data_IF_977665651947
#
_entry.id   IF_977665651947
#
_cell.length_a   1.000
_cell.length_b   1.000
_cell.length_c   1.000
_cell.angle_alpha   90.00
_cell.angle_beta   90.00
_cell.angle_gamma   90.00
#
_symmetry.space_group_name_H-M   'P 1'
#
loop_
_entity.id
_entity.type
_entity.pdbx_description
1 polymer ?
#
# COMPACT_ATOMS: atom_id res chain seq x y z
N UNK A 1 51.82 41.97 -35.70
CA UNK A 1 50.58 41.42 -35.83
C UNK A 1 50.36 40.66 -34.46
N UNK A 2 50.56 41.78 -33.44
CA UNK A 2 50.37 40.73 -32.13
C UNK A 2 49.24 41.28 -31.57
N UNK A 3 48.64 42.72 -31.18
CA UNK A 3 47.71 42.76 -31.36
C UNK A 3 46.46 42.41 -31.64
N UNK A 4 46.11 41.32 -32.36
CA UNK A 4 44.34 40.75 -32.36
C UNK A 4 44.42 39.61 -31.49
N UNK A 5 45.22 38.82 -30.84
CA UNK A 5 45.53 37.54 -30.24
C UNK A 5 45.04 37.86 -28.73
N UNK A 6 44.99 38.35 -28.90
CA UNK A 6 44.57 39.09 -26.91
C UNK A 6 43.25 39.50 -26.60
N UNK A 7 42.98 40.18 -27.74
CA UNK A 7 41.58 40.51 -27.59
C UNK A 7 40.52 39.47 -27.30
N UNK A 8 41.24 38.77 -28.64
CA UNK A 8 40.05 36.95 -28.58
C UNK A 8 40.38 36.41 -27.48
N UNK A 9 41.43 36.19 -26.68
CA UNK A 9 41.10 35.06 -25.73
C UNK A 9 40.33 36.17 -24.51
N UNK A 10 40.61 37.16 -24.34
CA UNK A 10 40.17 38.11 -23.12
C UNK A 10 38.51 37.94 -23.58
N UNK A 11 38.28 37.78 -24.52
CA UNK A 11 36.56 37.43 -24.94
C UNK A 11 36.01 35.75 -24.45
N UNK A 12 36.93 35.12 -24.93
CA UNK A 12 36.59 33.99 -25.05
C UNK A 12 36.85 33.67 -23.25
N UNK A 13 37.50 34.38 -22.62
CA UNK A 13 37.77 34.27 -21.36
C UNK A 13 36.27 34.73 -20.38
N UNK A 14 36.28 35.93 -21.15
CA UNK A 14 34.62 35.92 -20.35
C UNK A 14 33.10 35.40 -20.41
N UNK A 15 33.08 34.59 -21.70
CA UNK A 15 32.11 34.01 -22.13
C UNK A 15 31.98 32.53 -21.22
N UNK A 16 33.14 32.45 -20.59
CA UNK A 16 33.57 30.48 -19.89
C UNK A 16 33.25 31.30 -18.76
N UNK A 17 33.14 32.69 -18.53
CA UNK A 17 32.98 32.99 -17.16
C UNK A 17 31.71 32.99 -16.79
N UNK A 18 30.83 33.81 -17.96
CA UNK A 18 29.79 33.56 -17.78
C UNK A 18 28.57 32.42 -17.86
N UNK A 19 29.30 31.35 -18.61
CA UNK A 19 29.07 30.13 -18.72
C UNK A 19 29.04 29.46 -17.29
N UNK A 20 30.07 29.17 -16.49
CA UNK A 20 30.43 28.70 -15.26
C UNK A 20 29.04 29.58 -13.88
N UNK A 21 28.85 30.98 -14.39
CA UNK A 21 28.64 31.48 -13.84
C UNK A 21 26.57 31.35 -14.09
N UNK A 22 26.17 30.74 -14.93
CA UNK A 22 24.74 30.38 -15.13
C UNK A 22 25.08 29.14 -14.90
N UNK A 23 25.50 27.97 -14.81
CA UNK A 23 25.34 26.92 -14.25
C UNK A 23 25.66 26.61 -12.77
N UNK A 24 26.33 27.53 -12.18
CA UNK A 24 26.77 27.48 -10.41
C UNK A 24 25.06 28.49 -10.16
N UNK A 25 24.87 29.09 -10.93
CA UNK A 25 22.95 29.57 -10.64
C UNK A 25 21.93 28.69 -11.06
N UNK A 26 22.28 27.94 -12.00
CA UNK A 26 21.10 26.63 -12.59
C UNK A 26 21.33 25.55 -11.09
N UNK A 27 22.71 25.43 -11.21
CA UNK A 27 22.93 24.48 -9.75
C UNK A 27 22.08 24.57 -8.08
N UNK A 28 22.05 26.15 -7.74
CA UNK A 28 21.40 26.24 -6.94
C UNK A 28 20.09 26.27 -6.68
N UNK A 29 19.28 26.52 -7.67
CA UNK A 29 17.62 26.65 -8.21
C UNK A 29 17.55 25.49 -8.18
N UNK A 30 18.34 24.21 -8.51
CA UNK A 30 17.72 22.82 -8.33
C UNK A 30 17.70 22.20 -7.11
N UNK A 31 18.74 22.69 -6.48
CA UNK A 31 18.84 22.02 -4.70
C UNK A 31 17.74 23.26 -4.02
N UNK A 32 17.43 24.54 -4.05
CA UNK A 32 16.95 24.92 -3.60
C UNK A 32 15.15 24.39 -3.80
N UNK A 33 14.44 23.88 -4.79
CA UNK A 33 13.44 23.56 -5.37
C UNK A 33 13.15 22.08 -4.54
N UNK A 34 14.08 21.27 -4.39
CA UNK A 34 14.06 20.13 -3.88
C UNK A 34 14.14 20.25 -2.20
N UNK A 35 14.61 20.37 -1.71
CA UNK A 35 14.51 21.41 -0.40
C UNK A 35 13.01 21.94 0.42
N UNK A 36 12.68 22.99 -0.35
CA UNK A 36 11.32 23.43 -0.58
C UNK A 36 9.91 22.62 -0.36
N UNK A 37 10.35 21.11 -1.36
CA UNK A 37 9.00 20.25 -1.69
C UNK A 37 9.44 19.05 -0.12
N UNK A 38 10.61 19.15 0.30
CA UNK A 38 10.94 17.90 1.61
C UNK A 38 10.44 18.81 2.71
N UNK A 39 10.78 20.45 2.65
CA UNK A 39 9.95 20.97 3.98
C UNK A 39 8.20 20.83 4.02
N UNK A 40 7.60 20.77 2.88
CA UNK A 40 6.38 20.83 2.46
C UNK A 40 5.62 19.57 2.97
N UNK A 41 6.64 18.48 2.54
CA UNK A 41 6.67 17.06 3.22
C UNK A 41 6.24 16.81 4.32
N UNK A 42 7.98 17.00 5.03
CA UNK A 42 7.87 17.41 6.42
C UNK A 42 6.63 17.58 7.59
N UNK A 43 6.31 19.13 7.10
CA UNK A 43 5.11 19.55 7.52
C UNK A 43 3.90 18.90 7.55
N UNK A 44 3.16 18.12 6.27
CA UNK A 44 2.25 17.59 5.70
C UNK A 44 2.27 16.21 7.08
N UNK A 45 3.78 15.68 7.03
CA UNK A 45 4.37 14.52 8.30
C UNK A 45 3.71 14.38 9.35
N UNK A 46 4.53 15.90 9.66
CA UNK A 46 3.81 16.63 11.22
C UNK A 46 2.33 16.69 11.51
N UNK A 47 1.87 17.40 11.23
CA UNK A 47 0.55 17.48 11.03
C UNK A 47 -0.32 16.25 11.01
N UNK A 48 0.04 14.86 10.48
CA UNK A 48 -0.69 13.75 10.29
C UNK A 48 -0.18 12.95 11.60
N UNK A 49 1.06 13.17 12.63
CA UNK A 49 1.32 12.20 13.25
C UNK A 49 0.30 12.88 14.56
N UNK A 50 0.31 14.93 14.46
CA UNK A 50 -0.51 15.54 15.53
C UNK A 50 -1.86 15.02 15.29
N UNK A 51 -2.51 14.57 13.64
CA UNK A 51 -3.88 14.34 13.85
C UNK A 51 -3.87 12.51 14.08
N UNK A 52 -3.38 11.77 14.59
CA UNK A 52 -3.17 10.40 14.44
C UNK A 52 -3.98 9.64 15.54
N UNK A 53 -4.30 10.83 17.01
CA UNK A 53 -5.19 10.24 17.69
C UNK A 53 -6.61 10.43 17.87
N UNK A 54 -7.00 11.40 16.28
CA UNK A 54 -8.54 11.32 15.98
C UNK A 54 -8.63 10.48 15.15
N UNK A 55 -7.33 9.86 13.72
CA UNK A 55 -7.53 8.95 13.30
C UNK A 55 -7.78 7.75 13.95
N UNK A 56 -6.96 7.43 14.83
CA UNK A 56 -7.19 5.57 15.79
C UNK A 56 -8.65 6.09 16.52
N UNK A 57 -9.25 6.94 17.12
CA UNK A 57 -10.22 7.01 17.26
C UNK A 57 -11.72 6.49 16.09
N UNK A 58 -11.52 7.21 15.54
CA UNK A 58 -12.47 6.98 14.41
C UNK A 58 -12.15 5.82 14.17
N UNK A 59 -11.36 5.27 13.87
CA UNK A 59 -10.76 3.42 13.58
C UNK A 59 -11.65 2.84 14.70
N UNK A 60 -11.15 2.74 15.65
CA UNK A 60 -11.76 2.17 16.93
C UNK A 60 -13.26 2.42 17.13
N UNK A 61 -13.92 3.50 16.34
CA UNK A 61 -15.61 3.72 16.58
C UNK A 61 -15.96 2.82 15.55
N UNK A 62 -15.33 2.35 14.54
CA UNK A 62 -15.68 1.44 12.80
C UNK A 62 -16.16 0.00 13.45
N UNK A 63 -14.64 -0.12 14.18
CA UNK A 63 -14.35 -1.49 14.63
C UNK A 63 -15.70 -2.07 16.02
N UNK A 64 -15.74 -0.77 16.86
CA UNK A 64 -16.74 -1.30 17.79
C UNK A 64 -18.14 -1.72 17.06
N UNK A 65 -18.18 -0.29 16.03
CA UNK A 65 -20.00 -0.43 14.96
C UNK A 65 -19.83 -1.80 14.48
N UNK A 66 -18.69 -2.55 13.65
CA UNK A 66 -18.94 -3.49 12.65
C UNK A 66 -18.82 -4.75 13.67
N UNK A 67 -18.52 -4.61 14.77
CA UNK A 67 -18.72 -5.90 16.34
C UNK A 67 -19.81 -5.94 16.46
N UNK A 68 -20.25 -4.91 16.71
CA UNK A 68 -22.05 -4.48 17.28
C UNK A 68 -22.40 -5.41 15.95
N UNK A 69 -22.60 -5.37 15.09
CA UNK A 69 -23.31 -5.78 13.90
C UNK A 69 -23.03 -7.42 14.07
N UNK A 70 -22.32 -7.53 14.06
CA UNK A 70 -21.62 -9.07 14.16
C UNK A 70 -23.10 -10.12 15.10
N UNK A 71 -23.02 -9.36 16.13
CA UNK A 71 -23.50 -9.89 17.75
C UNK A 71 -25.01 -9.58 17.39
N UNK A 72 -25.77 -9.30 15.98
CA UNK A 72 -27.11 -9.59 16.07
C UNK A 72 -27.47 -10.75 15.40
N UNK A 73 -28.71 -10.82 14.95
CA UNK A 73 -28.64 -12.36 14.48
C UNK A 73 -29.13 -11.85 12.84
N UNK A 74 -27.84 -11.88 11.88
CA UNK A 74 -27.85 -11.41 10.58
C UNK A 74 -27.82 -12.86 9.71
N UNK A 75 -27.96 -12.92 8.71
CA UNK A 75 -28.28 -14.20 7.58
C UNK A 75 -26.16 -14.36 7.36
N UNK A 76 -25.85 -15.18 7.14
CA UNK A 76 -24.78 -15.84 7.29
C UNK A 76 -24.21 -15.00 6.14
N UNK A 77 -24.43 -14.63 4.45
CA UNK A 77 -23.66 -13.39 3.51
C UNK A 77 -23.30 -12.06 4.28
N UNK A 78 -24.84 -12.06 5.16
CA UNK A 78 -23.87 -10.50 5.64
C UNK A 78 -22.85 -10.75 6.49
N UNK A 79 -22.89 -11.40 7.48
CA UNK A 79 -22.18 -11.58 8.36
C UNK A 79 -20.68 -11.60 7.37
N UNK A 80 -20.58 -13.09 6.37
CA UNK A 80 -19.58 -13.13 5.68
C UNK A 80 -19.05 -11.89 5.17
N UNK A 81 -19.61 -10.78 4.73
CA UNK A 81 -19.27 -9.73 4.44
C UNK A 81 -18.99 -8.23 5.31
N UNK A 82 -19.11 -8.62 6.78
CA UNK A 82 -18.87 -7.89 7.65
C UNK A 82 -17.40 -8.42 8.12
N UNK A 83 -17.52 -9.31 8.31
CA UNK A 83 -16.21 -10.55 8.35
C UNK A 83 -14.83 -9.82 7.44
N UNK A 84 -15.15 -9.84 6.22
CA UNK A 84 -14.73 -9.01 4.81
C UNK A 84 -14.12 -8.07 5.71
N UNK A 85 -14.75 -7.11 5.75
CA UNK A 85 -14.64 -5.60 6.45
C UNK A 85 -13.58 -5.44 7.62
N UNK A 86 -13.94 -6.10 8.35
CA UNK A 86 -12.94 -6.67 9.67
C UNK A 86 -11.84 -6.41 9.46
N UNK A 87 -11.38 -8.04 8.62
CA UNK A 87 -10.16 -7.97 8.17
C UNK A 87 -9.39 -7.02 7.36
N UNK A 88 -10.11 -6.34 6.69
CA UNK A 88 -9.25 -5.61 5.70
C UNK A 88 -9.25 -4.08 7.14
N UNK A 89 -9.80 -4.08 7.92
CA UNK A 89 -9.48 -2.90 9.10
C UNK A 89 -8.42 -3.27 9.56
N UNK A 90 -8.35 -4.87 10.20
CA UNK A 90 -7.36 -5.40 10.89
C UNK A 90 -5.84 -5.29 10.17
N UNK A 91 -5.58 -5.73 8.99
CA UNK A 91 -4.92 -6.55 8.28
C UNK A 91 -3.56 -5.00 8.67
N UNK A 92 -3.98 -4.07 8.52
CA UNK A 92 -2.84 -3.04 8.49
C UNK A 92 -2.16 -2.70 9.84
N UNK A 93 -2.55 -3.40 10.90
CA UNK A 93 -2.28 -2.86 12.35
C UNK A 93 -2.55 -4.18 13.47
N UNK A 94 -3.07 -4.94 13.03
CA UNK A 94 -3.13 -5.96 13.98
C UNK A 94 -3.66 -7.68 12.96
N UNK A 95 -2.51 -8.06 12.83
CA UNK A 95 -2.58 -9.04 11.93
C UNK A 95 -3.00 -10.35 12.53
N UNK A 96 -2.85 -10.35 13.63
CA UNK A 96 -3.76 -11.55 14.27
C UNK A 96 -5.43 -11.82 14.96
N UNK A 97 -5.49 -10.48 14.78
CA UNK A 97 -7.33 -9.90 14.27
C UNK A 97 -7.91 -10.32 12.91
N UNK A 98 -6.40 -9.92 12.08
CA UNK A 98 -7.32 -10.30 10.63
C UNK A 98 -7.18 -11.48 10.41
N UNK A 99 -6.03 -12.48 10.94
CA UNK A 99 -6.44 -14.03 10.65
C UNK A 99 -7.00 -14.58 11.12
N UNK A 100 -7.93 -14.32 12.44
CA UNK A 100 -8.96 -14.70 12.74
C UNK A 100 -10.25 -13.68 12.39
N UNK A 101 -10.44 -12.82 11.84
CA UNK A 101 -11.74 -12.65 10.66
C UNK A 101 -11.63 -13.72 9.73
N UNK A 102 -10.60 -14.14 9.17
CA UNK A 102 -10.28 -14.30 7.58
C UNK A 102 -10.69 -15.86 7.89
N UNK A 103 -10.70 -16.67 9.36
CA UNK A 103 -10.83 -17.91 9.26
C UNK A 103 -12.12 -18.00 9.91
N UNK A 104 -12.19 -17.35 10.52
CA UNK A 104 -14.20 -17.29 10.69
C UNK A 104 -15.00 -16.95 9.52
N UNK A 105 -14.26 -16.40 8.36
CA UNK A 105 -15.37 -15.83 6.85
C UNK A 105 -14.77 -16.95 6.25
N UNK A 106 -14.00 -18.10 6.30
CA UNK A 106 -14.09 -18.90 5.84
C UNK A 106 -14.77 -20.36 6.27
N UNK A 107 -15.10 -20.70 7.68
CA UNK A 107 -15.82 -21.35 8.43
C UNK A 107 -17.64 -21.05 8.03
N UNK A 108 -17.68 -19.72 7.49
CA UNK A 108 -19.24 -19.34 7.26
C UNK A 108 -18.88 -19.33 5.56
N UNK A 109 -18.53 -19.46 4.94
CA UNK A 109 -17.97 -19.38 3.47
C UNK A 109 -18.43 -21.52 2.87
N UNK A 110 -17.84 -22.32 4.20
CA UNK A 110 -18.00 -23.20 3.86
C UNK A 110 -19.70 -23.99 4.11
N UNK A 111 -20.11 -23.20 5.47
CA UNK A 111 -21.61 -23.17 5.60
C UNK A 111 -22.83 -23.16 4.48
N UNK A 112 -22.08 -21.69 4.03
CA UNK A 112 -23.34 -21.25 2.92
C UNK A 112 -23.16 -22.72 1.75
N UNK A 113 -21.97 -23.05 1.69
CA UNK A 113 -21.67 -24.19 0.36
C UNK A 113 -21.38 -23.51 -1.27
N UNK A 114 -20.84 -22.41 -0.87
CA UNK A 114 -20.40 -21.62 -1.85
C UNK A 114 -18.86 -21.78 -2.64
N UNK A 115 -18.75 -22.07 -3.63
CA UNK A 115 -17.03 -22.08 -4.07
C UNK A 115 -16.60 -20.67 -3.97
N UNK A 116 -17.34 -19.68 -4.71
CA UNK A 116 -16.58 -18.54 -4.89
C UNK A 116 -16.47 -17.72 -3.81
N UNK A 117 -17.18 -17.99 -2.74
CA UNK A 117 -17.35 -17.72 -1.43
C UNK A 117 -15.88 -18.18 -0.64
N UNK A 118 -15.70 -19.59 -0.66
CA UNK A 118 -14.70 -20.36 -0.05
C UNK A 118 -13.35 -20.05 -0.59
N UNK A 119 -13.46 -19.93 -1.54
CA UNK A 119 -11.82 -19.47 -2.33
C UNK A 119 -11.45 -18.38 -2.72
N UNK A 120 -12.67 -16.62 -2.22
CA UNK A 120 -12.70 -15.55 -1.57
C UNK A 120 -11.86 -15.63 -0.24
N UNK A 121 -12.61 -16.64 0.62
CA UNK A 121 -12.21 -16.41 2.04
C UNK A 121 -10.63 -17.24 1.94
N UNK A 122 -9.99 -18.17 1.24
CA UNK A 122 -8.57 -18.74 1.39
C UNK A 122 -7.90 -17.53 0.79
N UNK A 123 -8.31 -16.57 -0.14
CA UNK A 123 -7.51 -16.27 -0.84
C UNK A 123 -7.22 -15.34 0.38
N UNK A 124 -8.14 -14.74 1.21
CA UNK A 124 -8.11 -13.40 2.35
C UNK A 124 -6.66 -13.74 2.91
N UNK A 125 -7.35 -15.05 3.59
CA UNK A 125 -6.42 -15.84 4.50
C UNK A 125 -4.68 -15.89 3.90
N UNK A 126 -5.03 -16.48 2.97
CA UNK A 126 -3.55 -16.73 2.07
C UNK A 126 -2.47 -15.19 2.26
N UNK A 127 -3.28 -14.07 1.77
CA UNK A 127 -2.96 -12.77 1.82
C UNK A 127 -2.61 -11.94 2.87
N UNK A 128 -3.02 -12.48 4.20
CA UNK A 128 -2.92 -12.47 5.63
C UNK A 128 -1.77 -13.32 5.82
N UNK A 129 -1.43 -14.39 5.64
CA UNK A 129 -0.32 -15.66 6.39
C UNK A 129 1.32 -14.77 5.20
N UNK A 130 0.65 -14.65 3.81
CA UNK A 130 2.10 -14.26 3.00
C UNK A 130 2.47 -12.63 3.75
N UNK A 131 1.58 -11.66 4.50
CA UNK A 131 2.28 -10.55 5.10
C UNK A 131 3.01 -10.75 6.32
N UNK A 132 2.82 -12.32 7.07
CA UNK A 132 3.84 -12.75 8.13
C UNK A 132 5.26 -13.42 7.63
N UNK A 133 4.91 -14.01 6.25
CA UNK A 133 6.00 -15.05 5.77
C UNK A 133 5.84 -16.11 6.38
N UNK A 134 4.38 -16.33 6.09
CA UNK A 134 4.54 -18.50 6.24
C UNK A 134 4.06 -18.32 4.77
N UNK A 135 4.86 -18.57 4.13
CA UNK A 135 4.70 -18.68 2.66
C UNK A 135 4.36 -20.21 1.99
N UNK A 136 4.72 -21.28 3.07
CA UNK A 136 4.27 -22.52 3.08
C UNK A 136 2.76 -22.61 2.87
N UNK A 137 2.38 -22.40 4.42
CA UNK A 137 0.76 -22.23 4.67
C UNK A 137 0.13 -21.11 3.47
N UNK A 138 0.68 -20.20 3.09
CA UNK A 138 -0.09 -18.98 2.06
C UNK A 138 -0.19 -20.81 0.64
N UNK A 139 1.30 -21.17 -0.11
CA UNK A 139 1.13 -21.92 -0.70
C UNK A 139 0.44 -23.20 -0.68
N UNK A 140 -0.05 -23.57 0.13
CA UNK A 140 -1.14 -24.94 0.53
C UNK A 140 -2.33 -24.30 0.29
N UNK A 141 -2.43 -23.31 0.78
CA UNK A 141 -3.95 -22.54 0.56
C UNK A 141 -4.46 -22.32 -0.84
N UNK A 142 -3.85 -21.86 -1.71
CA UNK A 142 -3.63 -21.56 -2.93
C UNK A 142 -3.41 -22.78 -3.81
N UNK A 143 -2.87 -24.02 -3.53
CA UNK A 143 -3.20 -25.21 -4.48
C UNK A 143 -4.33 -25.62 -5.16
N UNK A 144 -5.65 -25.21 -4.12
CA UNK A 144 -6.37 -25.85 -4.63
C UNK A 144 -7.54 -24.87 -5.17
N UNK A 145 -6.82 -23.57 -5.07
CA UNK A 145 -7.91 -22.17 -5.93
C UNK A 145 -7.51 -22.54 -7.48
N UNK A 146 -8.24 -22.43 -8.53
CA UNK A 146 -8.21 -22.41 -9.78
C UNK A 146 -8.25 -21.22 -10.51
N UNK A 147 -7.63 -20.73 -11.41
CA UNK A 147 -8.14 -18.65 -11.67
C UNK A 147 -9.22 -18.91 -12.79
N UNK A 148 -8.98 -19.99 -13.60
CA UNK A 148 -10.10 -20.09 -14.65
C UNK A 148 -11.36 -19.95 -14.20
N UNK A 149 -11.40 -20.49 -12.63
CA UNK A 149 -12.70 -20.42 -11.74
C UNK A 149 -13.52 -19.13 -11.22
N UNK A 150 -12.37 -18.42 -11.19
CA UNK A 150 -12.61 -16.64 -10.70
C UNK A 150 -13.19 -16.29 -11.25
N UNK A 151 -14.05 -15.21 -10.86
CA UNK A 151 -14.24 -14.03 -11.56
C UNK A 151 -13.15 -12.71 -12.32
N UNK A 152 -13.10 -12.40 -13.18
CA UNK A 152 -11.96 -11.87 -14.20
C UNK A 152 -12.12 -10.77 -13.37
N UNK A 153 -12.21 -9.78 -12.50
CA UNK A 153 -11.80 -8.57 -11.53
C UNK A 153 -11.31 -9.44 -10.36
N UNK A 154 -11.19 -10.69 -9.92
CA UNK A 154 -10.26 -11.29 -8.87
C UNK A 154 -8.80 -11.40 -9.29
N UNK A 155 -8.80 -12.14 -10.67
CA UNK A 155 -7.26 -12.33 -11.41
C UNK A 155 -6.48 -11.69 -10.66
N UNK A 156 -6.16 -10.00 -10.39
CA UNK A 156 -5.35 -9.25 -10.12
C UNK A 156 -4.51 -9.70 -8.78
N UNK A 157 -5.84 -10.01 -7.51
CA UNK A 157 -5.41 -10.49 -6.75
C UNK A 157 -5.06 -11.94 -6.66
N UNK A 158 -5.57 -12.68 -6.79
CA UNK A 158 -5.26 -14.26 -7.23
C UNK A 158 -3.33 -14.34 -7.39
N UNK A 159 -3.07 -13.17 -8.26
CA UNK A 159 -1.65 -13.09 -8.88
C UNK A 159 -0.87 -11.96 -8.00
N UNK A 160 -1.08 -11.27 -7.27
CA UNK A 160 -1.01 -10.37 -5.77
C UNK A 160 0.25 -11.39 -4.76
N UNK A 161 -1.28 -12.38 -4.80
CA UNK A 161 -0.58 -13.32 -3.56
C UNK A 161 0.25 -14.26 -3.90
N UNK A 162 0.16 -14.77 -5.31
CA UNK A 162 1.71 -15.36 -5.92
C UNK A 162 2.90 -14.24 -5.41
N UNK A 163 2.95 -13.40 -6.09
CA UNK A 163 3.82 -12.36 -6.25
C UNK A 163 4.63 -12.53 -4.83
N UNK A 164 3.80 -12.31 -3.83
CA UNK A 164 4.21 -11.69 -2.16
C UNK A 164 5.09 -13.30 -2.03
N UNK A 165 4.06 -14.49 -2.43
CA UNK A 165 5.84 -15.63 -2.27
C UNK A 165 6.94 -15.86 -3.08
N UNK A 166 6.94 -15.31 -4.32
CA UNK A 166 7.91 -15.50 -5.26
C UNK A 166 8.67 -14.24 -5.71
N UNK A 167 8.44 -13.15 -5.02
CA UNK A 167 8.99 -11.64 -5.17
C UNK A 167 9.51 -11.09 -5.00
#
# INVERSE_FOLDING_TARGET
CLVGSEMCIRDRMKNIIIFLCLCTICMCRLHAADSSRADSLLLKLDQAIKERPIYMEQKELKLVELKRQLHRQIPDEERFAILGTLLDEYRSFNTDSALHMAEEREQIAIRLGNREYIDNARMNKADVLGMTGMYKEVMDLMRNIHIDRLPVDIHPYYYHIYRTVYG
#
